data_IF_234994137300
#
_entry.id   IF_234994137300
#
_cell.length_a   1.000
_cell.length_b   1.000
_cell.length_c   1.000
_cell.angle_alpha   90.00
_cell.angle_beta   90.00
_cell.angle_gamma   90.00
#
_symmetry.space_group_name_H-M   'P 1'
#
loop_
_entity.id
_entity.type
_entity.pdbx_description
1 polymer ?
#
# COMPACT_ATOMS: atom_id res chain seq x y z
N UNK A 1 21.76 13.28 6.75
CA UNK A 1 20.85 12.49 5.70
C UNK A 1 20.36 11.51 6.26
N UNK A 2 19.34 11.22 6.23
CA UNK A 2 18.56 10.23 6.29
C UNK A 2 18.70 8.99 5.39
N UNK A 3 18.87 7.36 5.85
CA UNK A 3 18.93 6.69 4.59
C UNK A 3 17.55 5.53 5.18
N UNK A 4 17.29 4.67 4.16
CA UNK A 4 16.71 3.47 4.62
C UNK A 4 16.93 2.37 4.13
N UNK A 5 16.69 0.96 4.41
CA UNK A 5 16.72 -0.23 4.03
C UNK A 5 16.10 -0.86 2.39
N UNK A 6 16.86 -0.77 1.42
CA UNK A 6 16.21 -0.84 0.28
C UNK A 6 16.31 -2.69 0.46
N UNK A 7 14.76 -3.09 0.66
CA UNK A 7 14.82 -4.21 0.56
C UNK A 7 14.66 -5.20 -1.06
N UNK A 8 14.36 -4.47 -2.20
CA UNK A 8 14.05 -4.39 -3.19
C UNK A 8 15.70 -4.02 -4.15
N UNK A 9 16.37 -3.89 -3.12
CA UNK A 9 17.64 -4.28 -3.57
C UNK A 9 19.23 -4.12 -2.80
N UNK A 10 18.89 -5.79 -2.95
CA UNK A 10 19.90 -6.58 -2.01
C UNK A 10 19.88 -5.97 -0.26
N UNK A 11 18.76 -5.62 0.18
CA UNK A 11 19.33 -5.06 1.56
C UNK A 11 20.40 -3.55 1.77
N UNK A 12 20.61 -2.71 0.52
CA UNK A 12 21.21 -2.04 0.55
C UNK A 12 20.57 -0.94 1.62
N UNK A 13 21.23 0.53 1.68
CA UNK A 13 20.53 1.25 2.11
C UNK A 13 21.25 2.72 1.59
N UNK A 14 19.81 3.22 1.07
CA UNK A 14 19.49 4.22 0.41
C UNK A 14 18.98 5.30 0.95
N UNK A 15 19.93 6.41 0.32
CA UNK A 15 19.77 7.92 1.17
C UNK A 15 18.42 8.32 0.79
N UNK A 16 17.43 8.52 1.67
CA UNK A 16 15.96 8.82 1.26
C UNK A 16 15.47 10.65 1.56
N UNK A 17 16.24 11.24 2.15
CA UNK A 17 16.23 12.85 2.69
C UNK A 17 17.74 13.47 2.93
N UNK A 18 18.53 14.48 2.79
CA UNK A 18 18.58 15.49 3.95
C UNK A 18 18.32 16.71 4.11
N UNK A 19 18.41 16.92 5.20
CA UNK A 19 17.74 17.98 6.53
C UNK A 19 18.60 18.33 6.11
N UNK A 20 19.62 18.59 5.25
CA UNK A 20 20.48 20.17 5.63
C UNK A 20 19.97 21.05 4.44
N UNK A 21 19.19 20.76 3.38
CA UNK A 21 18.44 21.47 2.66
C UNK A 21 17.76 22.27 3.30
N UNK A 22 16.95 21.87 4.25
CA UNK A 22 16.03 22.61 5.08
C UNK A 22 16.67 23.55 6.28
N UNK A 23 18.08 23.47 6.37
CA UNK A 23 18.31 23.82 7.41
C UNK A 23 19.18 25.38 6.58
N UNK A 24 19.15 26.64 7.36
CA UNK A 24 19.41 27.71 6.93
C UNK A 24 20.88 28.24 7.22
N UNK A 25 21.44 27.83 8.62
CA UNK A 25 22.54 28.03 9.10
C UNK A 25 23.50 26.85 9.08
N UNK A 26 24.91 27.18 9.30
CA UNK A 26 25.44 25.78 9.89
C UNK A 26 24.93 25.44 11.16
N UNK A 27 25.03 26.02 12.29
CA UNK A 27 24.17 25.28 13.50
C UNK A 27 22.83 25.16 13.50
N UNK A 28 21.88 25.45 12.30
CA UNK A 28 20.54 24.40 12.13
C UNK A 28 20.80 23.81 12.30
N UNK A 29 19.95 22.41 12.82
CA UNK A 29 19.85 21.18 12.74
C UNK A 29 18.52 20.78 13.05
N UNK A 30 17.99 19.17 12.65
CA UNK A 30 16.71 18.48 12.62
C UNK A 30 17.26 17.25 13.46
N UNK A 31 15.96 17.37 14.72
CA UNK A 31 16.62 16.12 15.41
C UNK A 31 15.36 15.04 15.27
N UNK A 32 15.34 13.98 14.84
CA UNK A 32 14.44 12.82 14.17
C UNK A 32 13.98 12.25 15.20
N UNK A 33 12.37 12.38 15.36
CA UNK A 33 11.36 11.75 16.08
C UNK A 33 10.49 10.29 15.77
N UNK A 34 10.58 10.51 13.94
CA UNK A 34 9.53 9.24 13.26
C UNK A 34 9.54 9.45 11.81
N UNK A 35 9.76 7.92 11.10
CA UNK A 35 9.94 8.06 9.88
C UNK A 35 8.73 7.17 9.56
N UNK A 36 7.58 7.79 8.42
CA UNK A 36 6.30 6.64 8.04
C UNK A 36 6.58 6.76 6.44
N UNK A 37 6.25 5.67 5.95
CA UNK A 37 6.28 5.58 5.12
C UNK A 37 4.77 5.64 3.78
N UNK A 38 3.86 5.52 3.99
CA UNK A 38 2.35 5.44 4.07
C UNK A 38 1.83 6.13 5.51
N UNK A 39 1.33 7.69 4.89
CA UNK A 39 1.89 8.66 3.98
C UNK A 39 3.33 8.72 4.28
N UNK A 40 4.27 9.77 3.20
CA UNK A 40 5.54 9.81 3.51
C UNK A 40 5.37 11.03 4.02
N UNK A 41 6.53 10.91 5.32
CA UNK A 41 6.29 11.82 6.37
C UNK A 41 8.02 11.67 7.09
N UNK A 42 8.87 12.54 7.03
CA UNK A 42 10.35 12.40 8.37
C UNK A 42 8.93 13.57 9.15
N UNK A 43 9.20 12.80 10.28
CA UNK A 43 9.03 13.89 11.83
C UNK A 43 9.95 14.10 12.67
N UNK A 44 9.97 15.41 13.03
CA UNK A 44 11.34 16.26 12.93
C UNK A 44 10.99 17.58 13.97
N UNK A 45 12.02 17.52 15.07
CA UNK A 45 11.74 18.74 15.84
C UNK A 45 13.34 19.51 15.11
N UNK A 46 12.90 20.47 14.28
CA UNK A 46 13.67 21.72 14.47
C UNK A 46 14.41 22.28 15.61
N UNK A 47 15.89 22.37 15.29
CA UNK A 47 17.08 23.09 16.29
C UNK A 47 17.41 23.77 16.18
N UNK A 48 18.14 24.91 16.88
CA UNK A 48 18.55 26.19 16.64
C UNK A 48 19.71 26.78 17.47
N UNK A 49 21.06 26.35 16.87
CA UNK A 49 22.68 26.54 17.80
C UNK A 49 22.43 25.09 18.45
N UNK A 50 21.61 24.28 18.71
CA UNK A 50 21.86 22.71 19.11
C UNK A 50 21.33 21.52 18.13
N UNK A 51 22.11 20.27 18.63
CA UNK A 51 21.73 19.37 17.84
C UNK A 51 20.58 18.90 18.11
N UNK A 52 19.96 18.95 19.55
CA UNK A 52 19.07 18.43 20.31
C UNK A 52 18.25 19.76 20.67
N UNK A 53 16.68 19.37 20.74
CA UNK A 53 15.85 20.32 20.98
C UNK A 53 15.91 20.52 22.83
N UNK A 54 15.66 21.42 23.08
CA UNK A 54 15.36 21.84 24.98
C UNK A 54 13.90 20.98 25.30
N UNK A 55 14.12 20.33 26.32
CA UNK A 55 12.84 19.83 26.96
C UNK A 55 11.88 20.93 27.10
N UNK A 56 12.16 22.18 27.52
CA UNK A 56 10.96 23.27 27.88
C UNK A 56 10.92 24.58 27.15
N UNK A 57 10.03 25.06 26.76
CA UNK A 57 8.86 24.59 26.18
C UNK A 57 9.26 23.40 25.18
N UNK A 58 7.92 22.70 25.25
CA UNK A 58 7.52 21.44 23.98
C UNK A 58 7.70 21.84 23.45
N UNK A 59 8.72 21.46 22.35
CA UNK A 59 9.05 21.73 21.30
C UNK A 59 7.89 21.14 20.56
N UNK A 60 7.76 21.93 18.88
CA UNK A 60 7.02 21.71 18.07
C UNK A 60 7.87 20.72 16.96
N UNK A 61 6.55 19.35 16.52
CA UNK A 61 7.42 18.84 15.67
C UNK A 61 6.89 18.58 13.97
N UNK A 62 7.84 19.74 13.22
CA UNK A 62 7.84 19.64 11.93
C UNK A 62 7.94 18.24 10.99
N UNK A 63 7.24 18.21 9.92
CA UNK A 63 7.35 17.26 8.80
C UNK A 63 8.11 17.74 7.74
N UNK A 64 8.70 17.14 7.15
CA UNK A 64 9.65 17.15 6.01
C UNK A 64 8.96 16.21 5.23
N UNK A 65 9.28 16.39 4.06
CA UNK A 65 9.40 15.46 2.92
C UNK A 65 10.47 14.59 2.85
N UNK A 66 10.26 13.41 2.30
CA UNK A 66 11.58 12.39 1.71
C UNK A 66 11.40 13.04 0.09
N UNK A 67 13.04 13.01 0.05
CA UNK A 67 13.82 13.79 -1.59
C UNK A 67 14.88 12.69 -1.52
N UNK A 68 14.95 11.73 -2.58
CA UNK A 68 16.53 11.06 -2.89
C UNK A 68 17.19 11.91 -3.38
N UNK A 69 18.36 11.91 -3.47
CA UNK A 69 19.12 13.09 -4.11
C UNK A 69 19.68 12.58 -5.91
N UNK A 70 18.55 12.47 -6.45
CA UNK A 70 18.81 12.33 -7.48
C UNK A 70 19.47 13.04 -8.81
N UNK A 71 20.49 13.20 -9.32
CA UNK A 71 21.21 14.22 -10.59
C UNK A 71 19.97 15.10 -11.02
N UNK A 72 20.29 16.27 -11.04
CA UNK A 72 19.87 17.13 -12.36
C UNK A 72 18.02 17.14 -11.74
N UNK A 73 17.38 17.31 -10.38
CA UNK A 73 16.18 17.16 -10.11
C UNK A 73 15.38 18.41 -9.76
N UNK A 74 16.18 19.61 -10.85
CA UNK A 74 15.13 20.71 -11.08
C UNK A 74 14.38 20.73 -12.81
N UNK A 75 14.71 19.57 -13.27
CA UNK A 75 14.23 19.31 -14.86
C UNK A 75 13.36 18.33 -14.54
N UNK A 76 12.45 17.94 -15.50
CA UNK A 76 11.19 17.60 -15.74
C UNK A 76 11.85 15.73 -15.70
N UNK A 77 12.54 15.43 -16.60
CA UNK A 77 12.97 14.24 -16.13
C UNK A 77 14.19 14.04 -15.32
N UNK A 78 14.31 14.66 -13.74
CA UNK A 78 15.05 14.38 -13.17
C UNK A 78 14.03 14.42 -12.01
N UNK A 79 12.76 15.10 -12.08
CA UNK A 79 11.79 15.36 -10.80
C UNK A 79 10.76 13.85 -11.22
N UNK A 80 10.75 13.56 -12.19
CA UNK A 80 9.83 12.20 -12.49
C UNK A 80 10.19 10.72 -12.14
N UNK A 81 11.66 10.99 -12.10
CA UNK A 81 13.25 10.11 -11.95
C UNK A 81 13.16 9.70 -10.07
N UNK A 82 12.92 10.91 -9.45
CA UNK A 82 13.13 10.97 -8.48
C UNK A 82 11.77 10.32 -8.01
N UNK A 83 10.61 10.62 -8.04
CA UNK A 83 9.34 10.43 -7.67
C UNK A 83 9.34 9.32 -7.97
N UNK A 84 9.57 8.76 -9.18
CA UNK A 84 9.08 6.94 -9.95
C UNK A 84 10.61 5.84 -8.41
N UNK A 85 11.39 6.63 -8.69
CA UNK A 85 12.37 5.85 -7.35
C UNK A 85 12.26 5.83 -5.96
N UNK A 86 11.57 6.80 -5.58
CA UNK A 86 10.92 7.46 -4.11
C UNK A 86 9.54 6.63 -4.17
N UNK A 87 8.52 6.43 -5.20
CA UNK A 87 7.60 5.37 -4.85
C UNK A 87 8.10 3.99 -4.80
N UNK A 88 8.69 3.67 -5.51
CA UNK A 88 9.61 2.47 -5.90
C UNK A 88 10.09 1.64 -3.68
N UNK A 89 10.69 2.43 -3.58
CA UNK A 89 11.35 2.17 -2.14
C UNK A 89 10.54 2.17 -1.03
N UNK A 90 9.61 3.40 -1.12
CA UNK A 90 8.65 3.27 -0.01
C UNK A 90 7.75 2.74 -0.11
N UNK A 91 7.28 1.76 -1.33
CA UNK A 91 6.42 0.49 -1.20
C UNK A 91 7.21 -0.95 -0.89
N UNK A 92 8.05 -1.17 -0.40
CA UNK A 92 9.05 -1.93 -0.62
C UNK A 92 8.22 -2.75 1.01
N UNK A 93 7.92 -2.29 1.62
CA UNK A 93 7.26 -2.41 2.86
C UNK A 93 6.20 -3.92 2.53
N UNK A 94 5.45 -3.62 2.06
CA UNK A 94 4.16 -4.39 0.86
C UNK A 94 4.82 -5.72 0.56
N UNK A 95 5.51 -5.30 0.13
CA UNK A 95 5.91 -7.12 -0.07
C UNK A 95 6.70 -7.53 0.91
N UNK A 96 7.00 -7.03 1.90
CA UNK A 96 7.86 -7.54 3.15
C UNK A 96 6.52 -8.04 3.63
N UNK A 97 5.56 -7.28 4.12
CA UNK A 97 4.09 -7.80 4.97
C UNK A 97 3.43 -8.71 4.29
N UNK A 98 3.33 -9.08 3.01
CA UNK A 98 3.12 -10.03 2.37
C UNK A 98 3.67 -11.11 2.69
N UNK A 99 5.22 -11.10 2.13
CA UNK A 99 6.14 -12.40 2.28
C UNK A 99 6.50 -13.08 3.98
N UNK A 100 6.31 -11.83 4.85
CA UNK A 100 5.93 -12.59 6.19
C UNK A 100 4.76 -13.05 6.84
N UNK A 101 3.61 -13.08 5.91
CA UNK A 101 1.81 -12.94 6.56
C UNK A 101 1.46 -12.09 7.31
N UNK A 102 2.05 -11.00 7.06
CA UNK A 102 1.57 -9.64 7.82
C UNK A 102 0.44 -8.58 7.45
N UNK A 103 -0.75 -8.07 7.77
CA UNK A 103 -1.82 -7.66 7.30
C UNK A 103 -1.44 -6.63 6.80
N UNK A 104 -1.37 -6.23 5.57
CA UNK A 104 -1.19 -4.90 3.98
C UNK A 104 -2.53 -5.03 3.25
N UNK A 105 -2.51 -3.65 3.16
CA UNK A 105 -3.25 -3.09 2.24
C UNK A 105 -2.98 -2.95 0.92
N UNK A 106 -3.62 -4.01 0.35
CA UNK A 106 -3.56 -3.89 -1.47
C UNK A 106 -3.90 -3.18 -2.20
N UNK A 107 -5.30 -2.24 -1.72
CA UNK A 107 -5.37 -1.38 -2.27
C UNK A 107 -4.73 -0.03 -2.52
N UNK A 108 -3.62 0.02 -1.53
CA UNK A 108 -2.06 0.77 -1.54
C UNK A 108 -1.25 0.40 -2.53
N UNK A 109 -1.01 -1.16 -2.50
CA UNK A 109 0.14 -1.46 -3.35
C UNK A 109 -0.59 -1.43 -4.96
N UNK A 110 -2.06 -1.53 -4.92
CA UNK A 110 -2.68 -1.05 -6.53
C UNK A 110 -2.10 0.48 -7.05
N UNK A 111 -2.38 1.33 -5.96
CA UNK A 111 -2.11 2.91 -5.91
C UNK A 111 -0.49 3.28 -6.32
N UNK A 112 0.34 2.77 -5.56
CA UNK A 112 1.59 2.20 -5.90
C UNK A 112 1.99 2.29 -6.90
N UNK A 113 1.34 0.93 -7.40
CA UNK A 113 1.74 0.42 -9.42
C UNK A 113 1.05 1.31 -9.87
N UNK A 114 -0.02 2.18 -9.47
CA UNK A 114 -0.99 3.33 -10.80
C UNK A 114 -0.37 4.58 -11.00
N UNK A 115 0.70 4.91 -10.05
CA UNK A 115 1.58 6.25 -9.60
C UNK A 115 2.63 6.03 -10.63
N UNK A 116 3.26 4.65 -10.32
CA UNK A 116 4.72 4.61 -10.94
C UNK A 116 4.41 4.36 -11.89
N UNK A 117 3.49 3.79 -13.22
CA UNK A 117 3.37 3.62 -14.28
C UNK A 117 2.90 4.72 -14.93
N UNK A 118 2.12 5.65 -14.08
CA UNK A 118 1.51 6.88 -14.94
C UNK A 118 2.95 7.92 -14.71
N UNK A 119 4.06 7.88 -13.96
CA UNK A 119 5.51 8.38 -14.09
C UNK A 119 6.18 8.11 -15.14
N UNK A 120 6.09 6.31 -15.11
CA UNK A 120 6.90 5.65 -16.44
C UNK A 120 6.10 6.52 -17.66
N UNK A 121 4.88 6.40 -18.04
CA UNK A 121 4.37 6.85 -19.20
C UNK A 121 4.63 8.55 -19.51
N UNK A 122 4.77 9.07 -18.63
CA UNK A 122 5.35 10.76 -18.84
C UNK A 122 6.69 10.65 -19.33
N UNK A 123 7.61 9.70 -18.58
CA UNK A 123 9.12 9.73 -19.22
C UNK A 123 9.12 9.69 -20.35
N UNK A 124 8.74 8.24 -20.67
CA UNK A 124 8.49 7.93 -22.11
C UNK A 124 7.62 8.80 -23.16
N UNK A 125 6.85 9.31 -22.81
CA UNK A 125 6.40 10.79 -23.53
C UNK A 125 7.15 11.97 -23.89
N UNK A 126 7.88 11.90 -22.39
CA UNK A 126 9.03 12.93 -22.31
C UNK A 126 10.20 12.41 -23.63
N UNK A 127 10.91 11.42 -23.45
CA UNK A 127 12.36 10.45 -24.24
C UNK A 127 11.57 10.67 -25.66
N UNK A 128 9.99 10.31 -26.07
CA UNK A 128 9.48 10.71 -27.50
C UNK A 128 9.57 11.73 -27.96
N UNK A 129 9.48 12.88 -27.17
CA UNK A 129 9.55 13.82 -27.45
C UNK A 129 11.23 14.60 -27.99
N UNK A 130 11.84 14.09 -27.60
CA UNK A 130 13.07 14.65 -27.29
C UNK A 130 14.18 13.47 -27.90
N UNK A 131 13.34 12.81 -29.13
CA UNK A 131 13.82 11.67 -30.35
C UNK A 131 14.54 10.39 -29.51
N UNK A 132 14.73 10.43 -28.30
CA UNK A 132 15.76 9.57 -27.50
C UNK A 132 15.02 8.06 -27.14
N UNK A 133 14.86 7.70 -28.56
CA UNK A 133 13.71 6.39 -28.75
C UNK A 133 14.39 5.29 -27.89
N UNK A 134 15.93 5.32 -28.20
CA UNK A 134 16.48 4.09 -27.01
C UNK A 134 15.82 3.98 -25.63
N UNK A 135 15.67 5.32 -25.34
CA UNK A 135 15.11 5.39 -23.95
C UNK A 135 13.73 4.81 -23.70
N UNK A 136 13.03 5.45 -24.92
CA UNK A 136 11.38 5.13 -24.48
C UNK A 136 11.80 3.27 -24.20
N UNK A 137 12.07 2.25 -24.86
CA UNK A 137 12.62 0.92 -24.57
C UNK A 137 13.30 0.90 -23.22
N UNK A 138 14.00 1.63 -22.98
CA UNK A 138 14.58 1.65 -21.17
C UNK A 138 13.03 1.66 -20.34
N UNK A 139 12.74 2.95 -20.45
CA UNK A 139 11.41 2.95 -19.32
C UNK A 139 10.22 2.38 -19.90
N UNK A 140 10.07 1.77 -20.47
CA UNK A 140 9.03 0.72 -21.10
C UNK A 140 9.39 -0.73 -20.07
N UNK A 141 10.69 -1.12 -20.58
CA UNK A 141 10.95 -2.17 -19.51
C UNK A 141 10.59 -2.17 -18.30
N UNK A 142 10.50 -1.31 -17.35
CA UNK A 142 9.63 -0.99 -16.18
C UNK A 142 8.29 -0.97 -16.48
N UNK A 143 7.48 -1.25 -17.21
CA UNK A 143 6.25 -0.74 -17.49
C UNK A 143 5.68 -2.55 -17.33
N UNK A 144 4.75 -2.41 -16.92
CA UNK A 144 3.98 -3.58 -16.95
C UNK A 144 3.22 -3.67 -18.22
N UNK A 145 2.58 -4.68 -18.58
CA UNK A 145 2.39 -5.47 -19.86
C UNK A 145 1.48 -4.02 -20.79
N UNK A 146 0.38 -4.00 -19.60
CA UNK A 146 -0.87 -2.76 -20.16
C UNK A 146 -0.17 -1.76 -20.12
N UNK A 147 0.78 -1.13 -19.49
CA UNK A 147 1.14 -0.10 -20.37
C UNK A 147 2.49 -0.23 -21.30
N UNK A 148 3.16 -1.28 -21.39
CA UNK A 148 3.67 -1.61 -22.75
C UNK A 148 3.08 -1.77 -24.07
N UNK A 149 1.42 -1.88 -23.68
CA UNK A 149 0.97 -2.16 -24.62
C UNK A 149 0.21 -1.02 -25.14
N UNK A 150 0.06 0.38 -24.22
CA UNK A 150 -0.40 1.69 -24.33
C UNK A 150 0.71 2.49 -25.05
N UNK A 151 2.01 2.19 -24.45
CA UNK A 151 2.90 2.81 -25.24
C UNK A 151 3.32 2.24 -26.58
N UNK A 152 2.82 1.37 -27.39
CA UNK A 152 3.02 0.99 -28.67
C UNK A 152 2.01 1.59 -29.27
N UNK A 153 0.97 1.60 -28.86
CA UNK A 153 -0.06 2.40 -29.55
C UNK A 153 -0.13 3.91 -29.45
N UNK A 154 1.03 4.73 -28.48
CA UNK A 154 1.43 6.03 -27.86
C UNK A 154 2.88 6.50 -29.28
N UNK A 155 3.79 5.22 -29.24
CA UNK A 155 4.71 5.71 -30.43
C UNK A 155 3.78 5.51 -31.97
N UNK A 156 3.44 4.76 -32.42
CA UNK A 156 2.68 3.92 -33.99
C UNK A 156 1.75 5.68 -33.94
N UNK A 157 1.11 6.16 -33.07
CA UNK A 157 0.13 7.67 -32.95
C UNK A 157 1.35 8.64 -33.10
N UNK A 158 2.58 9.39 -32.55
CA UNK A 158 3.65 10.09 -33.07
C UNK A 158 4.22 9.68 -34.39
N UNK A 159 4.14 8.52 -34.97
CA UNK A 159 4.73 7.99 -36.36
C UNK A 159 6.23 7.45 -35.89
N UNK A 160 6.60 7.07 -35.12
CA UNK A 160 7.79 6.29 -34.63
C UNK A 160 7.20 5.05 -34.40
N UNK A 161 7.59 4.48 -36.15
CA UNK A 161 7.67 2.97 -36.44
C UNK A 161 8.01 2.43 -35.55
N UNK A 162 9.64 2.56 -35.66
CA UNK A 162 10.74 1.33 -35.27
C UNK A 162 10.80 1.36 -33.94
N UNK A 163 10.48 2.11 -32.95
CA UNK A 163 9.95 2.57 -31.81
C UNK A 163 8.97 1.80 -31.49
N UNK A 164 8.05 1.47 -32.06
CA UNK A 164 6.50 0.80 -31.80
C UNK A 164 6.87 -0.52 -32.32
N UNK A 165 7.89 -1.21 -33.50
CA UNK A 165 8.29 -2.37 -33.69
C UNK A 165 8.96 -2.94 -32.33
N UNK A 166 9.94 -2.30 -31.86
CA UNK A 166 11.17 -2.63 -30.47
C UNK A 166 10.23 -2.50 -29.27
N UNK A 167 8.88 -1.92 -29.16
CA UNK A 167 8.38 -1.67 -28.03
C UNK A 167 6.87 -3.05 -28.21
N UNK A 168 6.63 -3.68 -29.28
CA UNK A 168 5.98 -4.68 -29.83
C UNK A 168 6.64 -6.26 -29.56
N UNK A 169 8.21 -6.04 -29.94
CA UNK A 169 9.38 -7.22 -29.33
C UNK A 169 9.67 -7.41 -28.06
N UNK A 170 9.48 -6.34 -27.60
CA UNK A 170 9.30 -6.17 -25.83
C UNK A 170 8.30 -6.64 -25.46
N UNK A 171 7.01 -6.79 -25.55
CA UNK A 171 5.93 -6.98 -25.06
C UNK A 171 5.41 -8.11 -25.29
N UNK A 172 6.32 -8.94 -26.52
CA UNK A 172 6.27 -10.86 -26.80
C UNK A 172 7.26 -11.31 -25.65
N UNK A 173 8.20 -10.71 -25.18
CA UNK A 173 9.67 -11.31 -24.32
C UNK A 173 8.92 -10.75 -22.99
N UNK A 174 7.98 -10.10 -22.61
CA UNK A 174 7.80 -9.97 -20.94
C UNK A 174 6.72 -10.61 -21.13
N UNK A 175 5.76 -10.99 -22.03
CA UNK A 175 4.53 -12.12 -22.27
C UNK A 175 5.04 -13.44 -22.18
N UNK A 176 6.17 -14.16 -22.23
CA UNK A 176 7.05 -15.22 -22.78
C UNK A 176 7.03 -15.49 -21.56
N UNK A 177 8.01 -14.16 -20.62
CA UNK A 177 8.53 -14.40 -18.94
C UNK A 177 7.30 -14.57 -17.95
N UNK A 178 6.05 -13.68 -18.24
CA UNK A 178 5.06 -13.93 -17.35
C UNK A 178 4.59 -15.17 -17.45
N UNK A 179 4.24 -16.32 -18.62
CA UNK A 179 4.18 -17.49 -18.87
C UNK A 179 5.25 -18.84 -18.34
N UNK A 180 6.07 -18.11 -18.15
CA UNK A 180 7.67 -19.13 -17.75
C UNK A 180 7.16 -19.36 -16.26
N UNK A 181 7.59 -17.70 -15.44
CA UNK A 181 7.08 -17.96 -14.00
C UNK A 181 5.82 -18.50 -13.33
N UNK A 182 4.84 -18.28 -14.86
CA UNK A 182 3.30 -19.33 -14.07
C UNK A 182 3.34 -20.34 -14.38
N UNK A 183 4.60 -21.31 -15.37
CA UNK A 183 4.81 -22.56 -14.98
C UNK A 183 5.48 -22.91 -14.17
N UNK A 184 6.86 -22.26 -13.84
CA UNK A 184 7.66 -22.95 -12.43
C UNK A 184 7.00 -22.95 -11.38
N UNK A 185 6.14 -21.39 -10.86
CA UNK A 185 5.31 -21.85 -9.88
C UNK A 185 4.51 -22.89 -9.68
N UNK A 186 3.92 -23.45 -10.96
CA UNK A 186 2.41 -24.16 -10.97
C UNK A 186 3.44 -26.17 -10.72
N UNK A 187 4.66 -26.15 -11.04
CA UNK A 187 5.34 -27.18 -10.94
C UNK A 187 6.44 -27.26 -9.39
N UNK A 188 6.35 -25.97 -8.97
CA UNK A 188 6.48 -26.01 -7.57
C UNK A 188 5.87 -26.54 -6.34
N UNK A 189 4.43 -25.69 -6.99
CA UNK A 189 3.15 -26.58 -6.30
C UNK A 189 2.75 -28.09 -6.28
N UNK A 190 2.88 -28.47 -7.42
CA UNK A 190 2.75 -29.82 -7.87
C UNK A 190 4.39 -30.71 -7.10
N UNK A 191 5.29 -30.27 -7.13
CA UNK A 191 6.25 -30.90 -6.19
C UNK A 191 5.78 -30.96 -5.28
N UNK A 192 5.31 -30.02 -4.19
CA UNK A 192 5.46 -30.10 -2.89
C UNK A 192 3.80 -30.40 -2.52
N UNK A 193 2.86 -30.89 -4.10
CA UNK A 193 1.82 -31.97 -3.42
C UNK A 193 2.47 -33.04 -3.81
N UNK A 194 3.27 -33.54 -4.45
CA UNK A 194 4.00 -34.93 -4.47
C UNK A 194 4.29 -35.34 -3.72
N UNK A 195 5.18 -34.66 -2.87
CA UNK A 195 6.13 -34.55 -1.66
C UNK A 195 5.08 -35.05 -0.46
N UNK A 196 3.75 -34.54 -0.43
CA UNK A 196 3.10 -34.41 0.92
C UNK A 196 2.46 -35.70 0.45
N UNK A 197 2.12 -36.34 -0.40
CA UNK A 197 1.32 -37.22 -1.17
C UNK A 197 2.31 -38.58 -1.03
N UNK A 198 3.62 -38.69 -0.91
CA UNK A 198 4.84 -39.78 -1.05
C UNK A 198 4.69 -40.34 0.50
N UNK A 199 4.08 -39.42 1.08
CA UNK A 199 4.19 -39.61 3.11
C UNK A 199 3.31 -40.98 3.26
N UNK A 200 2.10 -40.71 2.18
CA UNK A 200 0.54 -41.42 2.38
C UNK A 200 1.12 -42.77 1.70
N UNK A 201 2.41 -42.99 1.71
CA UNK A 201 2.22 -44.39 1.30
C UNK A 201 1.73 -45.52 1.96
N UNK A 202 0.32 -46.16 1.23
CA UNK A 202 -0.44 -47.26 1.95
C UNK A 202 0.13 -48.57 2.19
N UNK A 203 1.20 -48.52 3.11
CA UNK A 203 1.64 -49.95 3.74
C UNK A 203 0.71 -50.13 4.18
N UNK A 204 0.00 -51.04 4.08
CA UNK A 204 -1.34 -52.35 5.26
C UNK A 204 -0.88 -52.40 6.22
N UNK A 205 -1.07 -52.00 7.34
CA UNK A 205 -0.77 -51.75 8.74
C UNK A 205 -1.43 -53.11 9.34
N UNK A 206 -0.59 -54.29 9.97
CA UNK A 206 -0.71 -55.81 9.75
C UNK A 206 -1.86 -55.74 10.96
N UNK A 207 -2.56 -54.85 11.46
CA UNK A 207 -3.81 -54.93 12.44
C UNK A 207 -4.82 -55.62 11.95
N UNK A 208 -5.17 -55.67 10.76
CA UNK A 208 -5.92 -55.75 9.74
C UNK A 208 -6.38 -57.29 9.24
N UNK A 209 -5.75 -58.53 10.14
CA UNK A 209 -6.74 -59.70 10.26
C UNK A 209 -6.32 -60.39 11.55
N UNK A 210 -7.54 -61.21 12.19
CA UNK A 210 -7.63 -61.66 12.79
C UNK A 210 -7.03 -63.16 13.11
N UNK A 211 -6.19 -63.77 14.05
CA UNK A 211 -5.65 -64.92 14.74
C UNK A 211 -6.18 -65.71 15.86
N UNK A 212 -7.13 -66.65 15.28
CA UNK A 212 -7.30 -67.44 16.24
C UNK A 212 -6.17 -68.58 16.89
N UNK A 213 -6.06 -68.95 18.61
CA UNK A 213 -6.66 -70.31 18.76
C UNK A 213 -6.85 -70.86 19.98
N UNK A 214 -8.04 -71.42 20.20
CA UNK A 214 -8.79 -71.65 21.41
C UNK A 214 -8.09 -71.77 22.87
N UNK A 215 -9.53 -72.01 23.67
CA UNK A 215 -9.61 -72.70 24.35
C UNK A 215 -10.67 -72.14 25.79
N UNK A 216 -11.66 -72.88 26.52
CA UNK A 216 -12.39 -74.37 26.25
C UNK A 216 -13.58 -74.42 27.06
N UNK A 217 -14.72 -75.30 25.83
CA UNK A 217 -15.58 -75.12 26.98
C UNK A 217 -16.96 -74.10 26.66
N UNK A 218 -18.12 -74.58 27.08
CA UNK A 218 -19.15 -75.04 27.15
C UNK A 218 -20.58 -73.91 26.62
N UNK A 219 -21.63 -74.20 26.45
CA UNK A 219 -22.16 -75.16 25.94
C UNK A 219 -23.74 -74.58 24.78
N UNK A 220 -24.49 -75.57 24.67
CA UNK A 220 -26.11 -75.12 23.37
C UNK A 220 -25.94 -74.16 22.62
N UNK A 221 -27.07 -74.30 21.24
CA UNK A 221 -28.36 -73.84 21.04
C UNK A 221 -28.84 -73.10 21.72
N UNK A 222 -29.47 -72.15 20.90
CA UNK A 222 -30.70 -72.47 19.80
C UNK A 222 -30.67 -71.02 18.55
N UNK A 223 -31.72 -71.14 17.76
CA UNK A 223 -32.21 -70.62 17.04
C UNK A 223 -32.77 -68.99 17.38
N UNK A 224 -33.77 -68.39 16.41
CA UNK A 224 -34.17 -67.08 16.54
C UNK A 224 -34.23 -66.16 15.51
N UNK A 225 -35.06 -65.49 14.48
CA UNK A 225 -35.55 -64.62 14.20
C UNK A 225 -36.31 -63.38 14.35
N UNK A 226 -36.04 -62.18 14.08
CA UNK A 226 -37.66 -61.21 14.08
C UNK A 226 -37.41 -60.11 14.54
N UNK A 227 -38.46 -59.07 14.52
CA UNK A 227 -38.27 -57.94 15.42
C UNK A 227 -38.96 -57.73 16.77
N UNK A 228 -38.47 -56.67 17.12
CA UNK A 228 -39.46 -55.30 17.37
C UNK A 228 -39.31 -54.20 17.56
N UNK A 229 -40.04 -53.14 17.57
CA UNK A 229 -40.26 -51.79 18.37
C UNK A 229 -40.69 -51.89 19.92
N UNK A 230 -39.68 -51.18 20.97
CA UNK A 230 -40.75 -50.22 21.56
C UNK A 230 -39.98 -49.51 23.13
N UNK A 231 -40.24 -48.53 23.37
CA UNK A 231 -40.04 -47.90 24.14
C UNK A 231 -40.54 -47.25 25.29
N UNK A 232 -40.56 -47.06 26.61
CA UNK A 232 -40.32 -45.90 27.75
C UNK A 232 -39.19 -45.26 28.13
N UNK A 233 -39.10 -44.29 28.34
CA UNK A 233 -39.31 -43.44 29.29
C UNK A 233 -39.45 -43.91 31.28
N UNK A 234 -39.15 -43.11 32.26
CA UNK A 234 -39.60 -41.77 33.00
C UNK A 234 -38.56 -41.23 33.49
N UNK A 235 -39.18 -39.96 33.70
CA UNK A 235 -37.81 -39.29 35.07
C UNK A 235 -36.37 -38.31 34.94
N UNK A 236 -36.98 -36.93 34.65
CA UNK A 236 -35.91 -35.72 35.38
C UNK A 236 -36.63 -35.51 36.46
N UNK A 237 -36.41 -34.26 37.38
CA UNK A 237 -35.28 -33.80 37.30
C UNK A 237 -34.46 -33.80 38.70
N UNK A 238 -33.32 -32.93 38.98
CA UNK A 238 -32.98 -32.08 40.16
C UNK A 238 -32.07 -30.97 40.26
N UNK A 239 -33.29 -30.10 40.11
CA UNK A 239 -33.19 -28.43 40.09
C UNK A 239 -32.63 -27.91 41.77
N UNK A 240 -31.41 -26.34 41.24
CA UNK A 240 -32.07 -25.43 42.28
C UNK A 240 -31.19 -25.06 43.57
N UNK A 241 -30.13 -23.95 43.47
CA UNK A 241 -30.48 -23.04 43.17
C UNK A 241 -29.91 -21.98 44.33
N UNK A 242 -30.12 -20.63 43.75
CA UNK A 242 -29.95 -19.17 44.61
C UNK A 242 -29.07 -18.81 45.51
N UNK A 243 -28.57 -17.43 46.05
CA UNK A 243 -29.00 -16.49 45.14
C UNK A 243 -28.21 -15.09 45.25
N UNK A 244 -28.57 -14.25 45.01
CA UNK A 244 -28.92 -12.48 45.34
C UNK A 244 -28.39 -11.15 45.95
N UNK A 245 -28.36 -10.25 45.74
CA UNK A 245 -28.95 -9.90 45.34
C UNK A 245 -28.86 -7.97 45.16
N UNK A 246 -29.23 -7.19 43.96
CA UNK A 246 -30.10 -6.00 43.94
C UNK A 246 -29.72 -4.55 44.55
N UNK A 247 -29.99 -3.48 44.03
CA UNK A 247 -31.02 -2.68 42.80
C UNK A 247 -30.38 -1.55 42.80
N UNK A 248 -31.28 -0.66 41.87
CA UNK A 248 -31.58 0.32 41.78
C UNK A 248 -30.77 1.63 40.64
N UNK A 249 -31.28 2.40 39.88
CA UNK A 249 -32.39 2.76 39.40
C UNK A 249 -32.06 3.86 37.91
N UNK A 250 -32.64 4.02 37.30
CA UNK A 250 -33.43 4.72 36.02
C UNK A 250 -32.94 6.44 36.15
N UNK A 251 -32.93 6.93 35.39
CA UNK A 251 -33.62 8.18 34.58
C UNK A 251 -33.20 8.26 33.09
N UNK A 252 -34.52 8.55 32.08
CA UNK A 252 -34.11 8.69 30.62
C UNK A 252 -34.27 10.06 30.17
N UNK A 253 -33.76 10.17 29.09
CA UNK A 253 -34.27 10.65 28.15
C UNK A 253 -34.11 12.54 27.60
N UNK A 254 -33.28 12.77 27.34
CA UNK A 254 -33.76 14.08 26.31
C UNK A 254 -32.76 14.60 24.83
N UNK A 255 -33.08 14.65 23.62
CA UNK A 255 -32.56 14.68 22.21
C UNK A 255 -32.44 16.26 22.81
N UNK A 256 -31.54 16.82 22.26
CA UNK A 256 -31.38 18.53 21.95
C UNK A 256 -30.48 19.05 20.58
N UNK A 257 -31.65 19.70 19.80
CA UNK A 257 -30.63 20.35 18.71
C UNK A 257 -29.60 21.50 19.04
N UNK A 258 -28.73 21.42 18.43
CA UNK A 258 -27.35 22.96 18.74
C UNK A 258 -27.56 23.97 17.72
N UNK A 259 -28.70 25.08 18.26
CA UNK A 259 -28.28 26.09 17.26
C UNK A 259 -27.10 27.04 17.34
N UNK A 260 -26.75 26.74 15.99
CA UNK A 260 -25.99 28.05 15.59
C UNK A 260 -26.10 29.53 15.78
N UNK A 261 -25.29 30.56 17.19
CA UNK A 261 -25.52 31.71 17.27
C UNK A 261 -24.14 31.97 16.50
N UNK A 262 -24.72 33.21 15.75
CA UNK A 262 -24.05 34.07 14.92
C UNK A 262 -23.42 35.51 15.69
N UNK A 263 -22.57 35.38 16.58
CA UNK A 263 -22.13 36.42 17.05
C UNK A 263 -20.31 36.53 16.46
N UNK A 264 -19.98 37.35 15.80
CA UNK A 264 -18.98 37.67 15.01
C UNK A 264 -17.58 38.30 15.71
N UNK A 265 -16.62 37.65 15.21
CA UNK A 265 -15.22 37.76 15.53
C UNK A 265 -14.64 38.55 14.54
N UNK A 266 -14.03 39.68 14.22
CA UNK A 266 -13.59 40.31 13.04
C UNK A 266 -12.15 40.25 13.49
N UNK A 267 -11.53 39.77 11.96
CA UNK A 267 -10.38 39.62 11.77
C UNK A 267 -9.19 40.61 12.33
N UNK A 268 -8.68 41.17 13.48
CA UNK A 268 -7.55 41.89 13.63
C UNK A 268 -6.43 42.76 12.77
N UNK A 269 -6.01 42.12 11.57
CA UNK A 269 -5.40 42.31 10.74
C UNK A 269 -5.85 42.60 9.50
N UNK A 270 -7.39 43.06 9.15
CA UNK A 270 -7.80 43.19 7.83
C UNK A 270 -7.68 44.43 7.73
N UNK A 271 -6.39 44.97 7.20
CA UNK A 271 -6.44 46.32 6.56
C UNK A 271 -7.49 46.70 5.54
N UNK A 272 -7.87 47.99 5.52
CA UNK A 272 -9.60 48.43 4.85
C UNK A 272 -8.61 49.68 4.15
N UNK A 273 -8.54 48.92 2.56
CA UNK A 273 -8.06 49.91 1.59
C UNK A 273 -9.52 50.72 1.19
N UNK A 274 -8.87 52.20 1.24
CA UNK A 274 -9.74 53.10 0.83
C UNK A 274 -10.12 53.43 -0.72
N UNK A 275 -11.69 52.89 -0.83
CA UNK A 275 -12.09 53.42 -2.19
C UNK A 275 -12.68 54.39 -2.57
N UNK A 276 -11.70 55.48 -3.50
CA UNK A 276 -11.57 56.12 -4.09
C UNK A 276 -12.61 56.29 -5.45
N UNK A 277 -13.86 56.71 -5.27
CA UNK A 277 -15.27 56.49 -5.98
C UNK A 277 -14.64 57.63 -7.12
N UNK A 278 -15.17 57.78 -8.41
CA UNK A 278 -14.89 58.75 -9.51
C UNK A 278 -16.14 59.82 -9.20
N UNK A 279 -16.07 61.05 -9.79
CA UNK A 279 -17.34 61.77 -10.05
C UNK A 279 -17.36 62.06 -11.61
N UNK A 280 -18.11 62.57 -12.05
CA UNK A 280 -18.58 62.69 -13.37
C UNK A 280 -18.20 63.32 -14.47
N UNK A 281 -18.53 63.20 -16.22
CA UNK A 281 -18.27 64.20 -17.07
C UNK A 281 -17.84 65.12 -17.73
N UNK A 282 -17.15 65.74 -18.48
CA UNK A 282 -17.62 66.04 -19.73
C UNK A 282 -17.20 65.71 -20.95
N UNK A 283 -17.87 66.79 -22.09
CA UNK A 283 -17.57 65.84 -23.38
C UNK A 283 -16.20 66.91 -23.89
N UNK A 284 -15.95 66.66 -25.08
CA UNK A 284 -15.37 66.85 -26.05
C UNK A 284 -14.75 66.04 -27.44
N UNK A 285 -14.42 66.40 -28.44
CA UNK A 285 -14.61 65.69 -29.69
C UNK A 285 -13.30 65.88 -30.21
N UNK A 286 -13.32 64.72 -31.48
CA UNK A 286 -12.62 64.93 -32.47
C UNK A 286 -11.07 64.10 -33.12
N UNK A 287 -10.44 64.09 -33.93
CA UNK A 287 -9.64 63.90 -34.96
C UNK A 287 -8.39 62.66 -34.45
N UNK A 288 -8.02 61.68 -35.01
CA UNK A 288 -7.71 61.35 -36.06
C UNK A 288 -6.04 61.32 -36.61
N UNK A 289 -5.18 60.31 -36.86
CA UNK A 289 -4.12 59.97 -37.61
C UNK A 289 -3.31 59.93 -37.49
N UNK A 290 -2.03 59.13 -37.98
CA UNK A 290 -0.89 58.45 -38.06
C UNK A 290 -1.39 57.62 -36.57
#
# INVERSE_FOLDING_TARGET
>A
IVRMLNRGLGNTWTPVCNTREHCKGKSDHYWVVGIHENPQQLRCIPCKGSRFPPTLPRPAVAILSFKLPYCQIATEKGQMEEQFWRSVIFHNHLDYLAKNGYEYEESTKKQATKEQQELLMKMLALSCKLEREFRCVELADLMTQNAVNLAIKYASRSRKLILAQKLSELAVEKAAELTATQVEEGEEEEDFRKKLNAGYSNTATEWSQPRFRNQVEEDAEDSGEADDEEKPEIHKPGQNSFSKSTNSSDISAKSGAVTFSSQGRVNPFKVSASSKEPAMSMNSARSTNI
#
